data_IF_284371717450
#
_entry.id   IF_284371717450
#
_cell.length_a   1.000
_cell.length_b   1.000
_cell.length_c   1.000
_cell.angle_alpha   90.00
_cell.angle_beta   90.00
_cell.angle_gamma   90.00
#
_symmetry.space_group_name_H-M   'P 1'
#
loop_
_entity.id
_entity.type
_entity.pdbx_description
1 polymer ?
#
# COMPACT_ATOMS: atom_id res chain seq x y z
N UNK A 1 -19.88 27.19 41.39
CA UNK A 1 -19.23 27.64 40.10
C UNK A 1 -18.17 26.74 40.13
N UNK A 2 -16.89 26.86 40.83
CA UNK A 2 -15.92 26.53 40.93
C UNK A 2 -15.56 24.48 40.56
N UNK A 3 -15.97 24.26 41.28
CA UNK A 3 -16.17 22.71 41.20
C UNK A 3 -16.73 22.18 39.81
N UNK A 4 -18.16 23.02 39.06
CA UNK A 4 -18.90 22.31 38.02
C UNK A 4 -17.81 22.48 36.98
N UNK A 5 -16.53 23.32 37.11
CA UNK A 5 -15.62 24.09 36.28
C UNK A 5 -14.63 22.81 36.21
N UNK A 6 -13.97 22.25 37.16
CA UNK A 6 -13.19 21.17 37.47
C UNK A 6 -14.12 19.89 37.03
N UNK A 7 -15.30 19.77 37.79
CA UNK A 7 -15.97 18.21 36.76
C UNK A 7 -15.75 18.22 35.28
N UNK A 8 -16.09 19.22 34.21
CA UNK A 8 -16.09 19.84 33.27
C UNK A 8 -14.61 19.35 32.38
N UNK A 9 -13.81 19.79 33.33
CA UNK A 9 -12.29 19.79 32.89
C UNK A 9 -11.86 18.51 32.87
N UNK A 10 -12.53 17.29 34.01
CA UNK A 10 -11.69 15.85 34.00
C UNK A 10 -12.80 15.02 33.17
N UNK A 11 -13.91 15.48 33.18
CA UNK A 11 -14.60 14.84 31.66
C UNK A 11 -13.78 15.29 30.04
N UNK A 12 -13.51 16.22 30.49
CA UNK A 12 -12.53 16.73 28.96
C UNK A 12 -11.23 15.70 29.04
N UNK A 13 -10.93 15.49 30.16
CA UNK A 13 -9.43 14.65 30.26
C UNK A 13 -9.76 13.56 29.86
N UNK A 14 -11.03 12.73 30.09
CA UNK A 14 -11.05 11.28 29.42
C UNK A 14 -11.33 10.82 28.05
N UNK A 15 -11.97 11.74 27.44
CA UNK A 15 -12.00 11.86 26.28
C UNK A 15 -11.16 11.38 25.50
N UNK A 16 -9.78 12.33 25.92
CA UNK A 16 -8.48 11.88 24.87
C UNK A 16 -8.00 10.15 25.13
N UNK A 17 -8.60 9.20 25.30
CA UNK A 17 -7.91 7.78 26.00
C UNK A 17 -8.01 7.31 24.45
N UNK A 18 -8.70 7.14 23.25
CA UNK A 18 -9.54 6.54 22.63
C UNK A 18 -8.63 6.24 21.34
N UNK A 19 -7.67 6.92 21.04
CA UNK A 19 -7.13 7.27 19.47
C UNK A 19 -6.30 6.72 19.23
N UNK A 20 -5.96 5.34 19.88
CA UNK A 20 -4.81 4.76 19.02
C UNK A 20 -5.38 3.02 18.65
N UNK A 21 -6.16 2.69 18.63
CA UNK A 21 -6.91 1.82 17.75
C UNK A 21 -7.30 1.52 16.96
N UNK A 22 -7.78 2.68 16.37
CA UNK A 22 -8.36 3.30 15.23
C UNK A 22 -7.34 2.81 14.07
N UNK A 23 -6.41 3.25 14.12
CA UNK A 23 -5.27 3.73 12.68
C UNK A 23 -4.78 1.56 12.97
N UNK A 24 -5.00 1.00 13.84
CA UNK A 24 -4.83 -0.22 13.27
C UNK A 24 -5.56 -1.47 12.92
N UNK A 25 -6.69 -1.37 13.32
CA UNK A 25 -8.08 -1.13 12.10
C UNK A 25 -7.70 -1.17 10.91
N UNK A 26 -7.68 0.36 10.71
CA UNK A 26 -7.64 0.90 9.61
C UNK A 26 -6.34 0.33 8.85
N UNK A 27 -4.96 -0.13 9.43
CA UNK A 27 -4.10 -0.91 8.59
C UNK A 27 -4.00 -1.75 8.19
N UNK A 28 -4.65 -2.81 9.39
CA UNK A 28 -5.39 -4.24 9.09
C UNK A 28 -5.94 -4.35 7.67
N UNK A 29 -7.27 -3.74 7.57
CA UNK A 29 -7.91 -2.97 6.78
C UNK A 29 -7.65 -3.55 5.10
N UNK A 30 -6.56 -2.23 5.02
CA UNK A 30 -6.04 -1.75 3.68
C UNK A 30 -5.34 -3.34 3.66
N UNK A 31 -4.55 -3.78 4.56
CA UNK A 31 -3.69 -5.06 4.19
C UNK A 31 -4.41 -6.19 3.71
N UNK A 32 -5.54 -6.17 4.60
CA UNK A 32 -6.41 -7.60 4.24
C UNK A 32 -7.20 -7.22 2.76
N UNK A 33 -7.56 -6.37 2.66
CA UNK A 33 -8.19 -5.75 1.12
C UNK A 33 -7.09 -5.61 -0.43
N UNK A 34 -5.70 -5.69 0.35
CA UNK A 34 -4.79 -5.60 -0.71
C UNK A 34 -4.54 -7.26 -1.18
N UNK A 35 -4.38 -8.01 0.29
CA UNK A 35 -4.18 -9.06 0.04
C UNK A 35 -5.31 -10.36 -0.22
N UNK A 36 -6.45 -9.98 -0.63
CA UNK A 36 -7.93 -10.59 -0.70
C UNK A 36 -6.79 -11.61 -1.85
N UNK A 37 -8.26 -12.80 -1.93
CA UNK A 37 -8.19 -13.54 -3.28
C UNK A 37 -8.42 -13.08 -4.52
N UNK A 38 -9.88 -11.85 -4.07
CA UNK A 38 -10.10 -11.35 -4.84
C UNK A 38 -9.33 -10.28 -6.58
N UNK A 39 -8.00 -10.06 -5.42
CA UNK A 39 -7.15 -9.74 -6.70
C UNK A 39 -6.59 -10.44 -7.17
N UNK A 40 -6.69 -12.01 -7.09
CA UNK A 40 -5.94 -12.70 -7.64
C UNK A 40 -4.30 -12.71 -7.86
N UNK A 41 -4.46 -12.15 -7.18
CA UNK A 41 -2.86 -11.63 -7.24
C UNK A 41 -2.13 -10.21 -7.98
N UNK A 42 -1.01 -9.59 -7.97
CA UNK A 42 -0.79 -8.32 -8.40
C UNK A 42 0.53 -8.45 -9.02
N UNK A 43 0.72 -9.17 -10.34
CA UNK A 43 2.09 -9.24 -10.76
C UNK A 43 1.97 -7.79 -11.75
N UNK A 44 3.01 -7.60 -12.20
CA UNK A 44 2.46 -6.38 -12.94
C UNK A 44 2.45 -6.91 -14.30
N UNK A 45 1.21 -5.93 -15.09
CA UNK A 45 0.51 -6.00 -15.85
C UNK A 45 -0.74 -6.67 -15.52
N UNK A 46 -0.91 -7.41 -14.66
CA UNK A 46 -2.26 -8.39 -14.31
C UNK A 46 -3.07 -7.64 -13.73
N UNK A 47 -4.70 -7.85 -13.99
CA UNK A 47 -6.08 -7.34 -13.36
C UNK A 47 -5.95 -7.06 -12.45
N UNK A 48 -5.20 -7.91 -11.35
CA UNK A 48 -5.08 -7.55 -9.86
C UNK A 48 -3.98 -6.41 -9.87
N UNK A 49 -3.31 -5.99 -10.60
CA UNK A 49 -2.62 -5.13 -10.11
C UNK A 49 -3.20 -3.80 -10.21
N UNK A 50 -4.15 -3.80 -11.84
CA UNK A 50 -5.05 -2.64 -12.13
C UNK A 50 -5.90 -2.25 -10.78
N UNK A 51 -6.66 -3.51 -10.26
CA UNK A 51 -7.68 -3.31 -9.21
C UNK A 51 -6.91 -2.98 -7.87
N UNK A 52 -5.38 -3.09 -7.17
CA UNK A 52 -4.90 -2.43 -6.36
C UNK A 52 -4.40 -1.15 -6.50
N UNK A 53 -4.14 -0.65 -7.95
CA UNK A 53 -3.52 1.22 -8.04
C UNK A 53 -4.87 1.66 -7.79
N UNK A 54 -6.15 1.18 -8.70
CA UNK A 54 -7.64 1.64 -8.47
C UNK A 54 -7.66 2.45 -6.79
N UNK A 55 -7.69 1.19 -6.07
CA UNK A 55 -7.70 1.19 -4.66
C UNK A 55 -7.49 2.18 -3.93
N UNK A 56 -5.78 2.20 -4.22
CA UNK A 56 -4.35 2.99 -3.71
C UNK A 56 -4.91 4.54 -4.17
N UNK A 57 -5.46 4.87 -5.25
CA UNK A 57 -5.60 5.75 -5.77
C UNK A 57 -7.02 6.28 -5.21
N UNK A 58 -8.02 5.95 -4.49
CA UNK A 58 -9.45 6.28 -4.17
C UNK A 58 -8.93 6.61 -3.05
N UNK A 59 -8.38 5.35 -1.64
CA UNK A 59 -7.67 6.03 -0.22
C UNK A 59 -7.04 7.18 -0.75
N UNK A 60 -5.76 7.66 -1.48
CA UNK A 60 -5.25 8.79 -1.55
C UNK A 60 -6.12 10.16 -1.67
N UNK A 61 -7.07 9.70 -2.20
CA UNK A 61 -8.53 10.86 -2.68
C UNK A 61 -8.91 11.13 -1.65
N UNK A 62 -9.36 10.52 -1.02
CA UNK A 62 -10.49 10.19 0.71
C UNK A 62 -9.61 11.19 1.96
N UNK A 63 -7.81 10.53 1.98
CA UNK A 63 -7.63 11.94 3.05
C UNK A 63 -6.70 12.92 2.11
N UNK A 64 -6.93 13.51 1.09
CA UNK A 64 -7.30 14.29 0.55
C UNK A 64 -5.93 15.24 0.35
N UNK A 65 -4.86 13.73 -0.31
CA UNK A 65 -3.37 13.85 -0.76
C UNK A 65 -3.35 14.77 -2.31
N UNK A 66 -1.96 15.48 -2.17
CA UNK A 66 -2.09 16.55 -3.41
C UNK A 66 -1.76 15.28 -4.33
N UNK A 67 -1.83 15.03 -5.73
CA UNK A 67 -1.33 14.12 -6.82
C UNK A 67 -0.17 14.86 -7.21
N UNK A 68 0.97 13.88 -7.50
CA UNK A 68 2.11 14.92 -8.05
C UNK A 68 1.68 14.77 -9.22
N UNK A 69 2.76 16.36 -9.66
CA UNK A 69 2.49 16.45 -11.37
C UNK A 69 1.28 17.29 -11.69
N UNK A 70 0.14 17.35 -10.68
CA UNK A 70 -0.83 18.03 -11.12
C UNK A 70 -2.12 16.97 -12.10
N UNK A 71 -1.80 15.75 -11.84
CA UNK A 71 -2.66 14.69 -12.35
C UNK A 71 -3.59 14.53 -11.18
N UNK A 72 -4.74 13.92 -11.64
CA UNK A 72 -6.06 14.15 -11.34
C UNK A 72 -6.33 12.95 -10.53
N UNK A 73 -5.56 11.49 -10.90
CA UNK A 73 -5.84 10.45 -10.79
C UNK A 73 -4.67 9.38 -10.13
N UNK A 74 -3.77 10.26 -9.61
CA UNK A 74 -2.64 9.58 -8.57
C UNK A 74 -2.09 8.34 -9.22
N UNK A 75 -2.24 8.27 -10.56
CA UNK A 75 -1.68 6.95 -11.57
C UNK A 75 -0.42 7.22 -12.19
N UNK A 76 0.73 6.82 -12.16
CA UNK A 76 1.87 6.98 -12.85
C UNK A 76 2.39 6.44 -13.60
N UNK A 77 2.01 6.01 -15.42
CA UNK A 77 2.25 5.21 -16.08
C UNK A 77 3.65 4.87 -16.57
N UNK A 78 4.18 3.64 -16.50
CA UNK A 78 5.55 3.36 -17.17
C UNK A 78 5.24 1.88 -17.97
N UNK A 79 6.71 2.27 -18.74
CA UNK A 79 6.58 0.62 -19.57
C UNK A 79 7.82 -0.63 -18.81
N UNK A 80 7.08 -1.58 -18.87
CA UNK A 80 7.70 -2.77 -18.03
C UNK A 80 8.03 -4.04 -18.74
N UNK A 81 9.26 -4.43 -19.69
CA UNK A 81 9.65 -5.30 -20.10
C UNK A 81 9.47 -6.93 -19.24
N UNK A 82 8.40 -7.70 -19.14
CA UNK A 82 8.34 -8.73 -18.67
C UNK A 82 8.87 -9.81 -19.14
N UNK A 83 10.51 -10.33 -18.50
CA UNK A 83 11.21 -11.27 -19.23
C UNK A 83 12.26 -11.06 -18.83
N UNK A 84 13.66 -11.91 -18.89
CA UNK A 84 14.65 -12.06 -19.63
C UNK A 84 14.96 -12.27 -20.79
N UNK A 85 15.23 -11.87 -22.06
CA UNK A 85 15.40 -12.55 -22.97
C UNK A 85 16.56 -12.79 -23.30
N UNK A 86 17.03 -13.87 -23.24
CA UNK A 86 18.48 -14.18 -23.63
C UNK A 86 19.52 -13.06 -25.43
N UNK A 87 19.96 -12.69 -24.83
CA UNK A 87 20.74 -12.12 -25.56
C UNK A 87 21.88 -13.11 -26.65
N UNK A 88 22.05 -12.77 -27.71
CA UNK A 88 23.42 -14.01 -28.40
C UNK A 88 24.23 -13.51 -28.05
N UNK A 89 24.78 -12.88 -27.09
CA UNK A 89 25.98 -13.56 -25.84
C UNK A 89 25.83 -13.85 -24.89
N UNK A 90 24.68 -14.13 -24.19
CA UNK A 90 24.55 -15.15 -22.89
C UNK A 90 24.79 -16.21 -22.72
N UNK A 91 26.22 -16.87 -22.60
CA UNK A 91 26.45 -18.08 -22.34
C UNK A 91 26.55 -18.61 -20.78
N UNK A 92 26.20 -19.65 -20.61
CA UNK A 92 26.28 -20.39 -18.85
C UNK A 92 27.39 -21.21 -19.25
N UNK A 93 28.38 -21.01 -18.80
CA UNK A 93 29.33 -21.95 -18.18
C UNK A 93 29.22 -22.60 -16.78
N UNK A 94 29.01 -23.99 -16.87
CA UNK A 94 29.11 -24.83 -15.49
C UNK A 94 30.63 -25.43 -15.90
N UNK A 95 31.66 -25.26 -15.20
CA UNK A 95 32.62 -25.25 -14.43
C UNK A 95 32.37 -26.89 -14.04
N UNK A 96 32.60 -28.19 -14.75
CA UNK A 96 32.62 -29.50 -14.55
C UNK A 96 34.08 -29.95 -14.33
N UNK A 97 34.15 -29.36 -13.01
CA UNK A 97 35.28 -30.20 -12.26
C UNK A 97 34.80 -31.69 -11.91
N UNK A 98 34.77 -32.27 -13.06
CA UNK A 98 34.98 -33.94 -12.71
C UNK A 98 36.64 -33.91 -12.57
N UNK A 99 36.66 -34.49 -10.84
CA UNK A 99 38.32 -35.28 -10.71
C UNK A 99 38.29 -36.29 -10.97
N UNK A 100 38.49 -36.34 -12.06
CA UNK A 100 39.67 -38.25 -12.44
C UNK A 100 41.18 -38.65 -11.93
#
# INVERSE_FOLDING_TARGET
MKQNLLFLFYFFLTIQLSAQDAIEQELISHVTYLADDKLEGRLTGSKGEQIAARYIAKEFMEIGLIARGGEKNYLQEFSFTAGKELGKNNSISAGDNITG
#
